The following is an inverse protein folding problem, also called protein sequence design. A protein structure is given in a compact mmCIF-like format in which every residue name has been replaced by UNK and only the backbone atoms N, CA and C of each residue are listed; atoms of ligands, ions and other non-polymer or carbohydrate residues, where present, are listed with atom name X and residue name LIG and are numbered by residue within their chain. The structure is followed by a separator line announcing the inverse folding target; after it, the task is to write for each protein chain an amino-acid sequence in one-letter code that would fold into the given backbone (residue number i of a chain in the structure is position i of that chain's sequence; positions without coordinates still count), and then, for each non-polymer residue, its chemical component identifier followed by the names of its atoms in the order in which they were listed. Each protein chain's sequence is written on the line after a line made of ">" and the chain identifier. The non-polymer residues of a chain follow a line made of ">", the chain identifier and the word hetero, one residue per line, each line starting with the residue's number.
data_IF_556425900987
#
_entry.id   IF_556425900987
#
_cell.length_a   1.000
_cell.length_b   1.000
_cell.length_c   1.000
_cell.angle_alpha   90.00
_cell.angle_beta   90.00
_cell.angle_gamma   90.00
#
_symmetry.space_group_name_H-M   'P 1'
#
loop_
_entity.id
_entity.type
_entity.pdbx_description
1 polymer ?
#
# COMPACT_ATOMS: atom_id res chain seq x y z
N UNK A 1 -8.51 17.90 0.97
CA UNK A 1 -8.46 16.95 1.86
C UNK A 1 -9.61 16.28 1.73
N UNK A 2 -9.30 15.32 0.50
CA UNK A 2 -10.62 14.17 0.49
C UNK A 2 -10.35 13.61 -0.84
N UNK A 3 -8.65 12.97 -0.80
CA UNK A 3 -8.53 11.68 -1.86
C UNK A 3 -9.60 10.70 -1.36
N UNK A 4 -10.64 10.36 -2.37
CA UNK A 4 -10.98 9.54 -2.41
C UNK A 4 -10.00 7.82 -2.96
N UNK A 5 -10.32 7.52 -1.94
CA UNK A 5 -9.28 6.28 -2.17
C UNK A 5 -10.49 4.89 -2.62
N UNK A 6 -9.69 4.62 -3.55
CA UNK A 6 -10.56 3.37 -4.14
C UNK A 6 -10.65 2.44 -3.57
N UNK A 7 -11.84 1.09 -3.92
CA UNK A 7 -11.39 0.07 -2.75
C UNK A 7 -10.16 -0.90 -2.99
N UNK A 8 -8.98 -0.41 -4.08
CA UNK A 8 -8.05 -1.42 -4.47
C UNK A 8 -7.36 -0.92 -3.67
N UNK A 9 -7.64 0.53 -3.42
CA UNK A 9 -6.48 1.05 -2.58
C UNK A 9 -6.38 1.01 -0.74
N UNK A 10 -8.01 0.79 -0.79
CA UNK A 10 -7.78 -0.04 0.72
C UNK A 10 -7.44 -1.21 1.31
N UNK A 11 -7.45 -2.28 -0.45
CA UNK A 11 -7.08 -3.46 0.03
C UNK A 11 -5.36 -3.14 -0.24
N UNK A 12 -4.95 -2.07 -0.77
CA UNK A 12 -3.45 -2.37 -0.53
C UNK A 12 -3.14 -2.40 0.81
N UNK A 13 -3.51 -1.25 1.04
CA UNK A 13 -3.07 -0.02 2.68
C UNK A 13 -3.32 -1.75 3.61
N UNK A 14 -4.26 -2.50 3.66
CA UNK A 14 -4.76 -3.81 4.59
C UNK A 14 -3.53 -4.21 4.53
N UNK A 15 -3.64 -5.01 3.29
CA UNK A 15 -2.47 -5.64 2.72
C UNK A 15 -1.02 -5.44 3.37
N UNK A 16 -0.59 -4.14 3.59
CA UNK A 16 0.76 -3.09 3.60
C UNK A 16 0.75 -3.12 5.09
N UNK A 17 -0.58 -2.66 5.86
CA UNK A 17 -0.39 -2.89 7.06
C UNK A 17 -0.36 -4.06 7.77
N UNK A 18 -0.39 -5.49 7.08
CA UNK A 18 -0.58 -6.55 7.70
C UNK A 18 0.95 -7.00 7.59
N UNK A 19 1.56 -6.74 6.25
CA UNK A 19 2.74 -7.24 6.05
C UNK A 19 3.37 -6.20 5.09
N UNK A 20 4.14 -5.13 5.96
CA UNK A 20 4.61 -4.04 5.36
C UNK A 20 5.73 -4.20 4.46
N UNK A 21 6.66 -5.64 4.51
CA UNK A 21 7.35 -6.22 3.05
C UNK A 21 7.06 -6.85 2.39
N UNK A 22 5.79 -6.88 2.27
CA UNK A 22 4.88 -7.84 0.74
C UNK A 22 5.93 -7.23 -0.04
N UNK A 23 6.05 -8.51 -1.42
CA UNK A 23 6.90 -8.31 -2.59
C UNK A 23 5.86 -7.03 -3.12
N UNK A 24 5.96 -6.10 -4.32
CA UNK A 24 4.91 -5.41 -5.04
C UNK A 24 4.36 -6.80 -5.86
N UNK A 25 4.93 -7.93 -6.42
CA UNK A 25 4.11 -8.95 -6.96
C UNK A 25 3.36 -9.54 -6.13
N UNK A 26 3.25 -10.30 -5.13
CA UNK A 26 2.75 -10.71 -4.03
C UNK A 26 1.24 -9.90 -3.40
N UNK A 27 1.67 -8.61 -3.76
CA UNK A 27 1.06 -7.43 -2.93
C UNK A 27 0.01 -7.07 -4.75
N UNK A 28 -0.04 -7.22 -5.52
CA UNK A 28 -0.37 -6.78 -7.20
C UNK A 28 -1.41 -8.04 -6.67
N UNK A 29 -0.94 -9.67 -6.88
CA UNK A 29 -1.88 -10.51 -6.87
C UNK A 29 -2.52 -10.47 -5.54
N UNK A 30 -2.32 -10.45 -4.62
CA UNK A 30 -3.83 -10.48 -3.16
C UNK A 30 -4.90 -9.50 -3.97
N UNK A 31 -4.47 -8.11 -4.56
CA UNK A 31 -5.09 -7.00 -4.59
C UNK A 31 -6.05 -7.09 -6.51
N UNK A 32 -6.08 -8.77 -6.66
CA UNK A 32 -6.64 -8.65 -8.26
C UNK A 32 -5.75 -7.49 -8.87
N UNK A 33 -4.23 -7.28 -9.08
CA UNK A 33 -4.13 -5.66 -10.05
C UNK A 33 -2.38 -6.56 -10.77
N UNK A 34 -2.27 -5.92 -11.52
CA UNK A 34 -0.91 -5.73 -12.26
C UNK A 34 -0.31 -5.21 -11.44
N UNK A 35 1.52 -5.59 -11.55
CA UNK A 35 2.20 -5.14 -10.77
C UNK A 35 2.35 -3.68 -11.10
N UNK A 36 2.70 -3.09 -12.56
CA UNK A 36 2.47 -1.87 -12.40
C UNK A 36 2.04 -0.90 -11.85
N UNK A 37 0.45 -0.88 -12.52
CA UNK A 37 -0.96 -0.21 -11.55
C UNK A 37 -0.25 -0.16 -9.96
N UNK A 38 0.00 -1.60 -9.58
CA UNK A 38 -0.13 -1.56 -7.95
C UNK A 38 0.80 -0.64 -7.29
N UNK A 39 1.92 -1.09 -8.39
CA UNK A 39 3.40 -0.04 -7.64
C UNK A 39 2.72 1.73 -7.64
N UNK A 40 2.59 2.22 -8.93
CA UNK A 40 1.71 3.81 -9.24
C UNK A 40 0.90 4.15 -8.12
N UNK A 41 -0.14 2.81 -7.70
CA UNK A 41 -0.77 3.16 -6.38
C UNK A 41 -0.25 3.64 -4.99
N UNK A 42 0.28 2.76 -5.15
CA UNK A 42 1.29 2.72 -3.77
C UNK A 42 2.65 3.98 -3.68
N UNK A 43 3.11 4.52 -4.67
CA UNK A 43 3.80 5.84 -4.79
C UNK A 43 3.01 7.06 -4.60
N UNK A 44 1.93 6.79 -5.29
CA UNK A 44 0.78 8.13 -5.40
C UNK A 44 0.09 8.07 -4.07
N UNK A 45 0.23 7.35 -3.36
CA UNK A 45 -0.42 6.84 -2.00
C UNK A 45 0.64 7.80 -0.91
N UNK A 46 2.08 7.23 -0.91
CA UNK A 46 3.15 7.91 -0.31
C UNK A 46 3.31 9.29 -0.91
N UNK A 47 3.48 10.27 -1.83
CA UNK A 47 3.46 11.35 -2.47
C UNK A 47 2.34 12.06 -1.92
N UNK A 48 1.35 11.42 -1.96
CA UNK A 48 -0.23 12.46 -1.23
C UNK A 48 0.33 12.57 0.40
N UNK A 49 0.60 11.52 0.70
CA UNK A 49 0.85 11.73 2.26
C UNK A 49 -0.34 10.47 2.97
N UNK A 50 -0.95 9.54 1.99
CA UNK A 50 -1.81 8.51 2.45
C UNK A 50 -0.89 7.58 3.57
N UNK A 51 0.13 7.37 2.94
CA UNK A 51 1.03 6.50 3.37
C UNK A 51 2.68 7.44 3.71
N UNK A 52 2.48 7.37 5.22
CA UNK A 52 3.27 8.33 5.26
C UNK A 52 5.03 7.50 5.79
N UNK A 53 5.04 6.54 5.38
CA UNK A 53 6.13 5.85 5.67
C UNK A 53 5.70 4.19 6.37
N UNK A 54 7.03 3.44 6.67
CA UNK A 54 7.53 2.04 7.29
C UNK A 54 8.30 2.41 8.72
N UNK A 55 7.68 2.22 9.66
CA UNK A 55 7.94 1.64 10.71
C UNK A 55 8.49 0.77 11.67
N UNK A 56 9.29 0.65 12.48
CA UNK A 56 9.51 -0.74 13.34
C UNK A 56 9.41 -0.44 14.52
N UNK A 57 8.86 -2.12 15.38
CA UNK A 57 7.87 -1.66 16.27
C UNK A 57 9.45 -2.39 17.14
N UNK A 58 9.47 -1.60 18.19
CA UNK A 58 10.41 -2.09 19.30
C UNK A 58 9.99 -2.60 20.26
N UNK A 59 10.37 -3.63 21.09
CA UNK A 59 9.73 -4.19 22.29
C UNK A 59 11.29 -3.92 23.48
N UNK A 60 10.96 -2.77 24.29
CA UNK A 60 11.75 -2.54 25.46
C UNK A 60 10.93 -2.66 26.71
#
# INVERSE_FOLDING_TARGET
>A
MDQLLSPVDRDILACLQADPRISMAALAEKTNSSVSPCWRRVKRMEEVGVIDGYSLLLNR
#
